data_IF_991301936304
#
_entry.id   IF_991301936304
#
_cell.length_a   1.000
_cell.length_b   1.000
_cell.length_c   1.000
_cell.angle_alpha   90.00
_cell.angle_beta   90.00
_cell.angle_gamma   90.00
#
_symmetry.space_group_name_H-M   'P 1'
#
loop_
_entity.id
_entity.type
_entity.pdbx_description
1 polymer ?
#
# COMPACT_ATOMS: atom_id res chain seq x y z
N UNK A 1 -1.86 13.15 6.73
CA UNK A 1 -2.15 14.36 6.84
C UNK A 1 -2.63 15.13 5.46
N UNK A 2 -3.40 15.66 5.32
CA UNK A 2 -4.11 16.63 4.08
C UNK A 2 -2.67 17.85 4.03
N UNK A 3 -2.23 18.24 2.86
CA UNK A 3 -1.62 19.37 2.30
C UNK A 3 -2.65 19.27 1.73
N UNK A 4 -3.89 19.74 2.19
CA UNK A 4 -4.92 20.32 1.24
C UNK A 4 -4.41 22.14 0.88
N UNK A 5 -4.80 22.17 -0.31
CA UNK A 5 -4.57 23.06 -1.08
C UNK A 5 -5.28 24.25 0.25
N UNK A 6 -4.93 25.83 0.04
CA UNK A 6 -5.44 26.80 1.08
C UNK A 6 -7.54 26.78 0.09
N UNK A 7 -8.45 26.42 1.26
CA UNK A 7 -9.65 26.25 0.47
C UNK A 7 -9.99 28.06 -0.63
N UNK A 8 -10.38 27.66 -1.81
CA UNK A 8 -10.67 28.88 -2.14
C UNK A 8 -11.89 29.21 -2.03
N UNK A 9 -12.29 30.06 -1.60
CA UNK A 9 -13.92 30.44 -1.56
C UNK A 9 -14.02 31.48 -2.60
N UNK A 10 -14.39 29.87 -3.56
CA UNK A 10 -15.33 30.36 -4.88
C UNK A 10 -17.01 30.46 -4.49
N UNK A 11 -17.99 31.41 -4.93
CA UNK A 11 -19.21 31.12 -5.02
C UNK A 11 -19.38 29.77 -5.66
N UNK A 12 -20.03 28.68 -5.19
CA UNK A 12 -21.13 27.54 -5.39
C UNK A 12 -21.90 28.08 -6.42
N UNK A 13 -22.32 27.29 -7.65
CA UNK A 13 -23.13 27.71 -8.57
C UNK A 13 -24.30 26.15 -8.09
N UNK A 14 -25.44 26.55 -8.48
CA UNK A 14 -26.87 25.88 -8.07
C UNK A 14 -26.52 24.44 -8.68
N UNK A 15 -25.66 24.41 -10.09
CA UNK A 15 -25.47 22.78 -10.29
C UNK A 15 -23.98 21.97 -9.45
N UNK A 16 -23.29 22.97 -9.05
CA UNK A 16 -22.29 22.55 -8.15
C UNK A 16 -23.04 21.95 -6.48
N UNK A 17 -24.15 22.34 -6.33
CA UNK A 17 -24.40 22.34 -4.95
C UNK A 17 -25.88 21.60 -4.72
N UNK A 18 -26.03 21.07 -6.30
CA UNK A 18 -27.14 19.91 -6.08
C UNK A 18 -26.10 18.40 -6.59
N UNK A 19 -24.61 18.85 -6.94
CA UNK A 19 -23.55 17.21 -6.40
C UNK A 19 -23.16 17.48 -5.08
N UNK A 20 -23.13 18.64 -4.74
CA UNK A 20 -22.35 18.77 -3.31
C UNK A 20 -23.49 17.32 -2.64
N UNK A 21 -24.82 18.16 -2.91
CA UNK A 21 -25.90 17.47 -1.73
C UNK A 21 -26.26 15.82 -1.76
N UNK A 22 -25.93 15.12 -3.61
CA UNK A 22 -25.73 14.44 -3.76
C UNK A 22 -24.61 13.34 -3.37
N UNK A 23 -23.65 13.88 -3.36
CA UNK A 23 -22.28 13.22 -2.32
C UNK A 23 -22.48 12.95 -0.80
N UNK A 24 -23.00 14.19 -0.57
CA UNK A 24 -23.24 14.40 1.12
C UNK A 24 -24.54 13.34 1.10
N UNK A 25 -25.47 12.60 0.79
CA UNK A 25 -26.66 12.31 0.79
C UNK A 25 -26.18 10.59 0.78
N UNK A 26 -24.89 10.30 -0.62
CA UNK A 26 -24.52 8.90 -0.76
C UNK A 26 -23.54 8.59 0.60
N UNK A 27 -22.69 9.66 1.48
CA UNK A 27 -21.25 9.57 2.34
C UNK A 27 -22.60 9.89 3.86
N UNK A 28 -24.22 9.80 3.78
CA UNK A 28 -24.68 9.46 5.06
C UNK A 28 -25.23 8.30 5.18
N UNK A 29 -26.01 8.18 3.45
CA UNK A 29 -27.29 7.09 3.68
C UNK A 29 -26.66 5.79 3.30
N UNK A 30 -25.43 5.58 2.46
CA UNK A 30 -24.47 4.36 1.69
C UNK A 30 -23.30 4.34 2.85
N UNK A 31 -23.01 5.39 3.59
CA UNK A 31 -21.51 5.41 4.28
C UNK A 31 -20.52 4.71 3.49
N UNK A 32 -21.05 5.55 2.10
CA UNK A 32 -19.61 5.31 1.09
C UNK A 32 -18.47 6.67 1.62
N UNK A 33 -17.19 5.80 1.35
CA UNK A 33 -16.48 6.52 1.49
C UNK A 33 -15.86 7.64 0.99
N UNK A 34 -15.46 8.82 1.18
CA UNK A 34 -15.07 10.18 0.46
C UNK A 34 -14.40 9.78 -0.67
N UNK A 35 -13.43 9.30 -0.29
CA UNK A 35 -12.27 9.11 -1.44
C UNK A 35 -12.99 8.29 -2.64
N UNK A 36 -13.84 7.36 -2.58
CA UNK A 36 -15.07 6.86 -3.71
C UNK A 36 -15.66 7.98 -3.89
N UNK A 37 -16.35 8.86 -3.43
CA UNK A 37 -16.90 9.72 -3.96
C UNK A 37 -16.91 10.92 -4.43
N UNK A 38 -15.20 11.07 -4.59
CA UNK A 38 -14.17 11.87 -5.06
C UNK A 38 -13.51 11.06 -6.14
N UNK A 39 -13.13 9.97 -6.57
CA UNK A 39 -12.23 9.45 -6.65
C UNK A 39 -10.71 9.87 -6.83
N UNK A 40 -10.72 10.31 -5.24
CA UNK A 40 -9.51 11.28 -5.22
C UNK A 40 -8.98 10.55 -3.28
N UNK A 41 -7.36 10.38 -3.42
CA UNK A 41 -7.10 9.53 -1.88
C UNK A 41 -5.81 10.51 -1.76
N UNK A 42 -4.66 10.68 -0.74
CA UNK A 42 -3.73 11.19 -1.12
C UNK A 42 -2.63 10.33 -0.06
N UNK A 43 -1.69 10.36 -0.56
CA UNK A 43 -0.61 9.34 0.16
C UNK A 43 0.73 10.01 -0.36
N UNK A 44 1.95 10.25 0.52
CA UNK A 44 2.97 10.83 0.53
C UNK A 44 3.33 12.47 -0.16
N UNK A 45 1.71 12.99 -0.06
CA UNK A 45 2.14 14.54 -0.56
C UNK A 45 1.55 13.66 -2.01
N UNK A 46 1.41 13.05 -3.21
CA UNK A 46 0.52 12.66 -3.97
C UNK A 46 -0.81 12.13 -3.85
N UNK A 47 -1.66 12.82 -5.32
CA UNK A 47 -2.85 12.39 -5.54
C UNK A 47 -2.99 11.68 -5.91
N UNK A 48 -3.85 10.37 -5.26
CA UNK A 48 -3.73 8.84 -6.28
C UNK A 48 -5.20 8.93 -6.72
N UNK A 49 -5.99 8.44 -7.88
CA UNK A 49 -7.18 7.95 -8.43
C UNK A 49 -7.60 6.79 -7.60
N UNK A 50 -8.45 6.45 -7.39
CA UNK A 50 -8.93 5.46 -6.13
C UNK A 50 -10.13 4.81 -7.14
N UNK A 51 -11.16 3.62 -6.87
CA UNK A 51 -11.92 3.03 -6.78
C UNK A 51 -12.59 1.95 -6.00
N UNK A 52 -13.68 1.66 -5.92
CA UNK A 52 -13.79 0.13 -5.12
C UNK A 52 -12.95 -1.05 -5.56
N UNK A 53 -12.16 -0.81 -6.09
CA UNK A 53 -11.26 -1.74 -6.41
C UNK A 53 -10.11 -1.77 -6.16
N UNK A 54 -9.68 -1.20 -4.98
CA UNK A 54 -8.34 -0.89 -4.21
C UNK A 54 -8.86 -0.98 -2.98
N UNK A 55 -7.48 -0.68 -2.30
CA UNK A 55 -7.73 -0.42 -0.51
C UNK A 55 -7.34 1.36 -1.09
N UNK A 56 -8.25 2.34 -0.35
CA UNK A 56 -8.16 3.46 0.06
C UNK A 56 -6.33 3.58 0.78
N UNK A 57 -5.48 4.40 -0.10
CA UNK A 57 -3.94 4.84 0.50
C UNK A 57 -4.12 5.52 1.75
N UNK A 58 -3.80 4.27 2.70
CA UNK A 58 -3.40 4.90 4.18
C UNK A 58 -2.28 3.78 5.16
N UNK A 59 -1.71 3.45 4.43
CA UNK A 59 -0.28 2.88 4.93
C UNK A 59 0.47 4.03 5.59
N UNK A 60 1.12 3.75 7.14
CA UNK A 60 2.32 4.38 7.36
C UNK A 60 3.49 4.19 7.03
N UNK A 61 3.59 3.04 6.11
CA UNK A 61 4.88 3.00 5.77
C UNK A 61 5.32 4.46 4.77
N UNK A 62 4.35 5.36 4.56
CA UNK A 62 4.42 6.83 4.03
C UNK A 62 5.83 7.59 4.76
N UNK A 63 5.90 7.13 6.06
CA UNK A 63 7.02 7.76 6.37
C UNK A 63 8.80 7.37 6.13
N UNK A 64 8.41 6.06 6.19
CA UNK A 64 9.62 5.17 5.39
C UNK A 64 10.27 5.64 3.90
N UNK A 65 9.31 5.99 3.43
CA UNK A 65 9.11 5.87 1.94
C UNK A 65 9.87 7.27 1.91
N UNK A 66 9.25 8.99 2.85
CA UNK A 66 10.10 9.77 2.79
C UNK A 66 11.47 9.81 3.41
N UNK A 67 11.75 8.70 4.21
CA UNK A 67 12.93 8.79 4.95
C UNK A 67 13.61 7.81 4.06
N UNK A 68 13.35 7.46 2.40
CA UNK A 68 14.11 6.29 1.84
C UNK A 68 14.90 5.68 2.86
N UNK A 69 13.78 4.70 3.41
CA UNK A 69 14.26 3.45 4.29
C UNK A 69 15.30 3.78 4.94
N UNK A 70 15.86 4.92 5.08
CA UNK A 70 16.66 5.37 6.15
C UNK A 70 16.67 4.45 7.88
N UNK A 71 16.97 4.18 8.82
CA UNK A 71 18.77 3.47 8.51
C UNK A 71 18.84 2.31 8.00
N UNK A 72 17.84 1.53 7.00
CA UNK A 72 17.55 0.12 6.87
C UNK A 72 18.59 -0.36 5.66
N UNK A 73 18.49 0.42 4.96
CA UNK A 73 19.27 0.53 3.26
C UNK A 73 19.81 1.34 3.31
N UNK A 74 21.18 1.78 2.10
CA UNK A 74 21.87 2.42 2.08
C UNK A 74 20.98 3.17 0.52
N UNK A 75 20.11 4.34 0.92
CA UNK A 75 19.38 5.17 -0.17
C UNK A 75 19.58 5.00 -1.64
N UNK A 76 21.35 5.25 -1.66
CA UNK A 76 22.11 5.46 -3.16
C UNK A 76 22.05 4.18 -3.33
N UNK A 77 21.97 3.19 -2.58
CA UNK A 77 22.69 1.94 -3.38
C UNK A 77 21.05 1.02 -4.09
N UNK A 78 20.29 1.33 -3.36
CA UNK A 78 18.62 1.18 -4.05
C UNK A 78 18.86 1.22 -5.69
N UNK A 79 18.70 0.07 -6.29
CA UNK A 79 18.68 0.13 -8.16
C UNK A 79 16.79 -0.82 -8.51
N UNK A 80 16.79 -1.91 -7.89
CA UNK A 80 15.35 -2.28 -7.95
C UNK A 80 14.25 -2.62 -6.53
N UNK A 81 13.19 -2.14 -7.01
CA UNK A 81 12.52 -2.61 -6.04
C UNK A 81 10.93 -3.29 -6.25
N UNK A 82 10.64 -4.09 -5.52
CA UNK A 82 9.17 -4.89 -5.73
C UNK A 82 7.84 -4.03 -4.31
N UNK A 83 7.02 -4.03 -5.12
CA UNK A 83 5.88 -3.29 -4.26
C UNK A 83 4.71 -4.91 -4.76
N UNK A 84 5.01 -5.39 -3.30
CA UNK A 84 3.97 -6.78 -3.32
C UNK A 84 2.52 -6.46 -2.95
N UNK A 85 1.60 -6.58 -3.85
CA UNK A 85 0.11 -6.32 -3.32
C UNK A 85 -0.22 -5.00 -3.44
N UNK A 86 0.36 -4.58 -4.78
CA UNK A 86 0.44 -2.84 -5.03
C UNK A 86 -0.59 -2.04 -4.89
N UNK A 87 -2.14 -2.52 -4.81
CA UNK A 87 -3.63 -2.41 -5.31
C UNK A 87 -3.39 -1.06 -6.13
N UNK A 88 -4.09 0.21 -5.24
CA UNK A 88 -3.79 1.52 -6.13
C UNK A 88 -2.23 1.82 -6.99
N UNK A 89 -1.38 1.15 -6.68
CA UNK A 89 0.06 1.85 -6.67
C UNK A 89 0.61 2.68 -6.11
N UNK A 90 -0.15 3.29 -4.94
CA UNK A 90 0.22 4.40 -3.77
C UNK A 90 1.82 3.98 -3.59
N UNK A 91 1.84 2.87 -3.05
CA UNK A 91 3.76 2.28 -2.89
C UNK A 91 4.17 2.82 -3.89
N UNK A 92 4.70 1.84 -4.94
CA UNK A 92 5.54 1.61 -6.05
C UNK A 92 5.61 3.24 -6.84
N UNK A 93 4.65 3.85 -6.96
CA UNK A 93 4.04 5.43 -7.09
C UNK A 93 5.31 6.13 -6.40
N UNK A 94 5.03 6.26 -5.02
CA UNK A 94 5.59 6.76 -3.62
C UNK A 94 6.98 6.73 -4.18
N UNK A 95 7.51 5.61 -4.19
CA UNK A 95 8.91 5.24 -4.16
C UNK A 95 9.62 5.31 -5.23
N UNK A 96 8.63 5.44 -6.28
CA UNK A 96 9.48 5.60 -7.67
C UNK A 96 9.94 7.18 -7.49
N UNK A 97 9.25 8.10 -6.97
CA UNK A 97 9.65 9.09 -6.93
C UNK A 97 10.55 10.21 -6.15
N UNK A 98 10.84 8.60 -4.89
CA UNK A 98 11.25 9.14 -3.95
C UNK A 98 12.81 8.66 -4.00
N UNK A 99 13.32 7.32 -5.14
CA UNK A 99 14.46 6.59 -5.74
C UNK A 99 14.45 6.89 -7.31
N UNK A 100 14.24 8.24 -7.78
CA UNK A 100 14.41 8.44 -8.99
C UNK A 100 15.49 7.47 -10.24
N UNK A 101 16.57 7.08 -9.32
CA UNK A 101 17.42 6.03 -10.53
C UNK A 101 16.84 4.47 -9.84
N UNK A 102 15.79 4.62 -9.07
CA UNK A 102 15.22 2.77 -9.50
C UNK A 102 14.39 2.32 -9.62
N UNK A 103 14.90 0.93 -10.56
CA UNK A 103 13.27 0.00 -11.41
C UNK A 103 12.26 -0.26 -10.18
N UNK A 104 11.70 -0.26 -10.52
CA UNK A 104 10.08 -0.50 -9.84
C UNK A 104 9.49 -1.32 -9.88
N UNK A 105 8.87 -2.25 -9.71
CA UNK A 105 8.19 -3.99 -10.20
C UNK A 105 6.99 -3.88 -9.32
N UNK A 106 5.67 -3.34 -9.68
CA UNK A 106 4.36 -3.16 -8.79
C UNK A 106 3.41 -4.57 -8.75
N UNK A 107 3.34 -5.28 -7.98
CA UNK A 107 2.77 -6.66 -8.38
C UNK A 107 1.52 -6.93 -7.83
N UNK A 108 -0.09 -7.13 -8.12
CA UNK A 108 -1.04 -7.54 -7.69
C UNK A 108 -1.68 -8.62 -8.51
N UNK A 109 -2.78 -9.51 -7.84
CA UNK A 109 -3.21 -10.52 -8.61
C UNK A 109 -4.71 -10.16 -9.07
N UNK A 110 -5.13 -8.84 -8.53
CA UNK A 110 -5.95 -8.38 -9.17
C UNK A 110 -5.72 -7.51 -10.25
N UNK A 111 -6.36 -8.07 -11.82
CA UNK A 111 -6.50 -7.45 -12.83
C UNK A 111 -7.16 -5.75 -12.75
N UNK A 112 -7.89 -5.18 -11.61
CA UNK A 112 -9.03 -4.39 -11.77
C UNK A 112 -8.02 -3.25 -10.83
N UNK A 113 -7.48 -4.16 -9.78
CA UNK A 113 -6.36 -2.94 -9.02
C UNK A 113 -5.21 -2.66 -9.61
N UNK A 114 -4.66 -3.51 -10.54
CA UNK A 114 -3.49 -3.19 -11.62
C UNK A 114 -4.14 -1.74 -12.68
N UNK A 115 -5.59 -1.93 -12.97
CA UNK A 115 -6.12 -1.00 -13.90
C UNK A 115 -6.35 0.49 -13.61
N UNK A 116 -6.47 0.82 -11.87
CA UNK A 116 -6.01 1.47 -11.17
C UNK A 116 -4.59 2.02 -11.10
N UNK A 117 -3.65 1.50 -10.66
CA UNK A 117 -2.27 1.38 -10.40
C UNK A 117 -1.81 2.13 -12.06
N UNK A 118 -2.13 1.55 -13.07
CA UNK A 118 -2.14 2.03 -14.10
C UNK A 118 -2.30 3.30 -14.76
N UNK A 119 -4.14 3.68 -14.01
CA UNK A 119 -3.82 5.25 -14.23
C UNK A 119 -2.81 6.02 -13.38
N UNK A 120 -2.39 5.75 -12.10
CA UNK A 120 -2.14 6.60 -11.36
C UNK A 120 -0.32 6.46 -11.65
N UNK A 121 0.39 5.57 -12.18
CA UNK A 121 1.86 5.31 -13.35
C UNK A 121 1.64 6.01 -13.91
N UNK A 122 0.36 6.72 -14.79
CA UNK A 122 0.46 7.48 -15.79
C UNK A 122 0.45 8.69 -15.72
N UNK A 123 -0.98 8.68 -14.58
CA UNK A 123 -0.99 10.40 -14.12
C UNK A 123 0.28 11.31 -13.50
N UNK A 124 1.10 10.76 -12.28
CA UNK A 124 1.75 10.82 -12.24
C UNK A 124 3.03 10.65 -12.47
N UNK A 125 3.35 10.30 -13.70
CA UNK A 125 4.54 10.34 -15.18
C UNK A 125 5.59 9.46 -14.51
N UNK A 126 5.33 8.51 -14.25
CA UNK A 126 6.43 7.44 -13.26
C UNK A 126 6.37 6.29 -14.22
N UNK A 127 5.84 5.88 -15.48
CA UNK A 127 5.30 4.90 -15.98
C UNK A 127 7.00 4.17 -16.83
N UNK A 128 7.94 4.86 -17.31
CA UNK A 128 9.43 5.00 -17.05
C UNK A 128 9.95 4.28 -16.28
N UNK A 129 9.30 3.91 -14.77
CA UNK A 129 10.30 3.58 -14.00
C UNK A 129 9.19 2.67 -13.22
N UNK A 130 8.11 2.39 -13.59
CA UNK A 130 7.65 1.60 -12.55
C UNK A 130 6.39 0.70 -13.58
N UNK A 131 7.35 -0.43 -13.58
CA UNK A 131 6.33 -1.93 -14.12
C UNK A 131 5.47 -3.02 -13.83
N UNK A 132 3.98 -2.66 -13.91
CA UNK A 132 3.08 -3.40 -13.43
C UNK A 132 3.01 -5.14 -14.00
N UNK A 133 2.96 -6.06 -13.14
CA UNK A 133 2.44 -7.02 -13.12
C UNK A 133 1.42 -7.88 -12.50
N UNK A 134 0.97 -8.70 -13.25
CA UNK A 134 0.36 -9.82 -12.67
C UNK A 134 0.60 -10.77 -12.15
N UNK A 135 0.33 -10.87 -10.77
CA UNK A 135 1.50 -12.32 -9.90
C UNK A 135 0.14 -12.36 -9.10
N UNK A 136 0.18 -13.51 -8.36
CA UNK A 136 -0.39 -14.50 -6.68
C UNK A 136 1.22 -14.15 -6.12
N UNK A 137 1.48 -12.91 -5.55
CA UNK A 137 2.63 -12.94 -4.61
C UNK A 137 3.99 -12.77 -5.52
N UNK A 138 4.57 -13.68 -5.65
CA UNK A 138 6.02 -13.99 -6.10
C UNK A 138 5.74 -14.88 -7.19
N UNK A 139 4.62 -15.58 -7.98
CA UNK A 139 3.91 -16.69 -8.67
C UNK A 139 4.88 -16.22 -9.85
N UNK A 140 4.91 -14.71 -10.54
CA UNK A 140 5.34 -14.21 -12.22
C UNK A 140 5.89 -12.85 -11.81
N UNK A 141 7.11 -13.42 -10.46
CA UNK A 141 7.49 -11.85 -10.32
C UNK A 141 9.36 -12.69 -10.85
N UNK A 142 9.63 -11.84 -11.39
CA UNK A 142 11.49 -12.10 -11.92
C UNK A 142 12.53 -11.08 -11.41
N UNK A 143 13.74 -12.08 -11.47
CA UNK A 143 14.89 -10.81 -10.72
C UNK A 143 14.72 -10.90 -9.47
N UNK A 144 15.85 -10.12 -8.56
CA UNK A 144 16.22 -9.93 -7.80
C UNK A 144 15.86 -8.19 -7.03
N UNK A 145 15.49 -8.05 -6.12
CA UNK A 145 15.42 -6.64 -5.28
C UNK A 145 16.25 -6.43 -4.16
N UNK A 146 16.81 -5.00 -3.98
CA UNK A 146 17.80 -4.55 -2.99
C UNK A 146 16.32 -4.14 -2.26
N UNK A 147 15.10 -3.67 -2.68
CA UNK A 147 14.04 -3.42 -1.53
C UNK A 147 12.81 -4.17 -1.86
N UNK A 148 12.02 -5.18 -0.97
CA UNK A 148 10.77 -5.51 -1.00
C UNK A 148 9.95 -5.46 0.04
N UNK A 149 8.88 -4.73 -0.58
CA UNK A 149 7.65 -3.82 0.37
C UNK A 149 6.22 -4.93 -0.14
N UNK A 150 5.67 -4.76 0.52
CA UNK A 150 4.35 -5.20 1.08
C UNK A 150 3.89 -4.75 2.24
N UNK A 151 1.99 -3.92 1.51
CA UNK A 151 0.50 -4.13 2.68
C UNK A 151 -0.38 -4.91 2.04
N UNK A 152 -0.34 -6.31 2.44
CA UNK A 152 -1.02 -7.48 2.04
C UNK A 152 -1.93 -7.29 2.85
N UNK A 153 -3.20 -8.18 2.39
CA UNK A 153 -4.09 -8.22 3.63
C UNK A 153 -3.84 -8.85 4.75
N UNK A 154 -4.34 -8.75 5.81
CA UNK A 154 -4.16 -8.99 7.05
C UNK A 154 -4.98 -8.60 8.11
N UNK A 155 -6.08 -8.35 7.57
CA UNK A 155 -7.76 -8.51 8.30
C UNK A 155 -8.26 -9.86 8.56
N UNK A 156 -8.28 -10.67 9.59
CA UNK A 156 -8.96 -11.91 9.99
C UNK A 156 -10.63 -12.01 9.54
N UNK A 157 -11.35 -12.83 9.44
CA UNK A 157 -12.51 -12.64 9.11
C UNK A 157 -13.42 -11.92 10.04
N UNK A 158 -13.09 -12.56 11.30
CA UNK A 158 -13.98 -12.00 12.08
C UNK A 158 -13.83 -10.65 12.13
N UNK A 159 -12.83 -10.22 12.53
CA UNK A 159 -12.11 -9.03 12.41
C UNK A 159 -13.12 -7.96 11.23
N UNK A 160 -12.94 -8.81 9.92
CA UNK A 160 -13.49 -7.75 9.05
C UNK A 160 -15.19 -7.64 9.25
N UNK A 161 -15.55 -8.19 10.14
CA UNK A 161 -17.61 -8.24 10.13
C UNK A 161 -17.71 -7.25 11.06
N UNK A 162 -16.56 -7.12 12.04
CA UNK A 162 -16.44 -5.99 12.98
C UNK A 162 -16.63 -4.49 12.52
N UNK A 163 -15.75 -4.60 11.18
CA UNK A 163 -15.13 -2.96 10.82
C UNK A 163 -16.51 -2.09 10.47
N UNK A 164 -16.05 -1.06 10.95
CA UNK A 164 -17.24 0.00 10.11
C UNK A 164 -17.78 -0.03 8.89
N UNK A 165 -18.88 0.13 8.76
CA UNK A 165 -19.93 -0.11 7.47
C UNK A 165 -18.98 0.39 5.92
N UNK A 166 -17.75 1.52 5.94
CA UNK A 166 -17.12 2.18 5.04
C UNK A 166 -15.96 1.52 4.42
N UNK A 167 -15.33 0.63 5.45
CA UNK A 167 -14.69 -1.05 5.15
C UNK A 167 -15.52 -1.57 4.27
N UNK A 168 -16.54 -1.64 4.22
CA UNK A 168 -16.97 -2.58 3.47
C UNK A 168 -17.55 -2.60 1.54
N UNK A 169 -16.99 -0.93 1.98
CA UNK A 169 -16.99 -0.95 0.12
C UNK A 169 -15.75 -0.62 -0.20
N UNK A 170 -14.75 -1.11 0.42
CA UNK A 170 -13.51 -1.88 -0.18
C UNK A 170 -13.58 -2.85 -0.50
N UNK A 171 -12.33 -3.37 -1.59
CA UNK A 171 -12.66 -5.02 -2.13
C UNK A 171 -12.15 -5.88 -0.48
N UNK A 172 -13.08 -7.02 -0.39
CA UNK A 172 -12.56 -7.98 0.65
C UNK A 172 -11.32 -8.73 -0.34
N UNK A 173 -10.83 -8.66 -1.14
CA UNK A 173 -9.73 -9.32 -1.27
C UNK A 173 -8.39 -8.60 -1.11
N UNK A 174 -8.69 -7.03 -0.78
CA UNK A 174 -7.18 -6.24 -0.22
C UNK A 174 -7.39 -6.08 1.29
N UNK A 175 -8.43 -7.24 1.91
CA UNK A 175 -8.73 -6.83 3.50
C UNK A 175 -8.49 -8.28 4.22
N UNK A 176 -9.03 -8.57 3.78
CA UNK A 176 -9.17 -10.26 4.32
C UNK A 176 -8.39 -11.14 3.71
N UNK A 177 -7.99 -11.75 4.99
CA UNK A 177 -6.78 -12.82 5.11
C UNK A 177 -7.04 -13.86 6.02
N UNK A 178 -7.02 -15.33 5.41
CA UNK A 178 -7.17 -16.58 6.56
C UNK A 178 -5.83 -16.92 7.31
N UNK A 179 -6.10 -17.59 8.53
CA UNK A 179 -5.59 -18.28 9.11
C UNK A 179 -5.14 -16.45 10.37
N UNK A 180 -6.34 -16.34 10.71
CA UNK A 180 -6.31 -15.05 11.65
C UNK A 180 -5.62 -13.70 11.26
N UNK A 181 -5.65 -13.51 9.81
CA UNK A 181 -4.78 -12.66 8.83
C UNK A 181 -3.39 -13.06 8.81
N UNK A 182 -3.03 -14.02 8.88
CA UNK A 182 -1.49 -14.60 8.59
C UNK A 182 -0.96 -15.25 7.96
N UNK A 183 -2.15 -15.35 6.59
CA UNK A 183 -1.76 -16.44 5.67
C UNK A 183 -1.08 -15.80 4.83
N UNK A 184 -1.35 -14.86 4.23
CA UNK A 184 -0.39 -14.04 3.51
C UNK A 184 1.37 -13.48 3.94
N UNK A 185 1.49 -12.88 5.11
CA UNK A 185 2.22 -12.79 6.15
C UNK A 185 3.59 -14.44 5.93
N UNK A 186 2.83 -15.28 6.02
CA UNK A 186 3.45 -16.33 5.62
C UNK A 186 4.10 -16.46 4.70
N UNK A 187 3.51 -16.41 3.52
CA UNK A 187 3.63 -16.81 2.16
C UNK A 187 4.74 -15.68 1.53
N UNK A 188 4.23 -14.43 2.47
CA UNK A 188 5.41 -13.50 1.82
C UNK A 188 6.86 -14.05 2.56
N UNK A 189 6.97 -14.33 3.79
CA UNK A 189 7.91 -14.69 4.28
C UNK A 189 9.21 -15.72 4.33
N UNK A 190 8.00 -16.78 3.67
CA UNK A 190 8.63 -18.17 2.94
C UNK A 190 8.94 -17.92 1.80
N UNK A 191 8.49 -17.20 0.76
CA UNK A 191 8.56 -17.43 -0.77
C UNK A 191 9.53 -15.91 -1.04
N UNK A 192 9.82 -14.98 0.08
CA UNK A 192 10.55 -13.36 -0.63
C UNK A 192 11.99 -13.70 -0.63
N UNK A 193 12.71 -14.64 0.25
CA UNK A 193 14.16 -14.57 0.12
C UNK A 193 14.86 -14.77 -1.25
N UNK A 194 14.52 -15.94 -2.06
CA UNK A 194 15.43 -15.87 -3.20
C UNK A 194 14.92 -14.56 -3.98
N UNK A 195 14.40 -13.58 -4.06
CA UNK A 195 13.99 -12.46 -4.62
C UNK A 195 14.86 -11.71 -4.13
N UNK A 196 15.37 -11.54 -3.18
CA UNK A 196 16.00 -10.22 -1.93
C UNK A 196 17.71 -10.54 -2.52
N UNK A 197 18.37 -9.54 -2.83
CA UNK A 197 19.92 -9.49 -2.92
C UNK A 197 20.49 -9.42 -1.33
N UNK A 198 21.45 -9.41 -1.09
CA UNK A 198 22.42 -10.28 -0.28
C UNK A 198 22.10 -9.25 1.06
N UNK A 199 22.42 -7.87 0.66
CA UNK A 199 21.96 -6.92 1.59
C UNK A 199 20.81 -6.33 1.43
N UNK A 200 19.89 -6.69 0.79
CA UNK A 200 18.24 -6.08 0.69
C UNK A 200 17.35 -6.49 1.93
N UNK A 201 16.17 -5.54 2.22
CA UNK A 201 15.26 -5.70 2.80
C UNK A 201 13.80 -6.07 2.93
N UNK A 202 13.46 -6.59 2.89
CA UNK A 202 12.13 -7.08 3.13
C UNK A 202 11.38 -5.75 4.50
N UNK A 203 10.47 -5.25 3.92
CA UNK A 203 9.74 -4.33 5.01
C UNK A 203 7.87 -4.88 4.53
N UNK A 204 7.60 -4.72 5.90
CA UNK A 204 6.33 -5.60 5.75
C UNK A 204 5.44 -4.88 6.53
N UNK A 205 3.85 -4.59 6.47
CA UNK A 205 3.22 -4.17 7.24
C UNK A 205 1.90 -4.88 7.45
N UNK A 206 2.02 -5.73 8.75
CA UNK A 206 0.98 -6.58 9.69
C UNK A 206 -0.19 -5.63 10.32
N UNK A 207 -0.24 -4.60 10.77
CA UNK A 207 -1.48 -3.98 11.37
C UNK A 207 -1.43 -4.29 12.52
N UNK A 208 -2.56 -4.80 13.10
CA UNK A 208 -3.09 -5.59 14.24
C UNK A 208 -2.87 -7.07 14.87
N UNK A 209 -2.07 -7.70 13.79
CA UNK A 209 -1.40 -9.05 13.47
C UNK A 209 -0.18 -9.42 14.05
N UNK A 210 0.28 -7.83 14.43
CA UNK A 210 2.08 -7.85 14.25
C UNK A 210 2.56 -9.04 15.50
N UNK A 211 1.84 -8.91 16.67
CA UNK A 211 2.18 -9.64 17.92
C UNK A 211 2.10 -10.82 17.51
N UNK A 212 0.65 -11.25 16.94
CA UNK A 212 0.58 -12.95 16.40
C UNK A 212 1.85 -13.60 15.61
N UNK A 213 1.61 -12.68 14.44
CA UNK A 213 3.26 -12.90 13.46
C UNK A 213 4.45 -12.97 14.55
N UNK A 214 4.65 -12.18 15.21
CA UNK A 214 6.28 -12.25 16.19
C UNK A 214 6.06 -13.93 16.66
N UNK A 215 4.95 -13.98 17.14
CA UNK A 215 4.95 -15.50 18.16
C UNK A 215 4.85 -16.66 17.14
N UNK A 216 4.16 -16.46 15.86
CA UNK A 216 3.97 -17.44 14.92
C UNK A 216 5.48 -17.61 14.34
N UNK A 217 6.31 -16.51 13.72
CA UNK A 217 7.31 -17.18 12.86
C UNK A 217 8.43 -16.60 13.74
N UNK A 218 9.67 -17.35 13.28
CA UNK A 218 10.98 -17.46 14.35
C UNK A 218 11.69 -16.33 13.40
N UNK A 219 10.96 -15.47 13.00
CA UNK A 219 11.92 -14.65 12.30
C UNK A 219 13.00 -13.44 13.22
N UNK A 220 13.70 -12.59 13.24
CA UNK A 220 14.07 -11.52 13.79
C UNK A 220 13.37 -10.23 13.20
N UNK A 221 11.72 -9.86 13.79
CA UNK A 221 11.05 -8.64 13.36
C UNK A 221 12.22 -7.31 13.94
N UNK A 222 12.66 -6.32 12.94
CA UNK A 222 12.72 -5.31 13.62
C UNK A 222 11.59 -4.24 13.64
N UNK A 223 11.14 -3.99 14.50
CA UNK A 223 9.04 -3.15 14.71
C UNK A 223 10.02 -1.88 13.79
N UNK A 224 9.53 -0.92 13.58
CA UNK A 224 9.64 0.40 13.05
C UNK A 224 8.78 1.48 14.26
N UNK A 225 9.35 1.93 14.80
CA UNK A 225 8.48 3.38 15.87
C UNK A 225 8.67 3.95 14.55
N UNK A 226 7.52 5.01 14.40
CA UNK A 226 6.71 5.84 13.59
C UNK A 226 6.29 7.45 14.48
N UNK A 227 6.91 8.08 13.61
CA UNK A 227 6.96 9.38 14.82
C UNK A 227 5.51 10.35 14.32
N UNK A 228 4.79 9.60 13.37
CA UNK A 228 2.83 10.07 13.25
C UNK A 228 2.03 9.18 13.47
N UNK A 229 2.80 8.31 14.05
CA UNK A 229 1.86 6.99 14.75
C UNK A 229 1.25 5.61 13.47
N UNK A 230 0.93 5.01 14.42
CA UNK A 230 0.81 3.53 12.84
C UNK A 230 1.97 2.39 13.68
N UNK A 231 1.44 1.51 13.42
CA UNK A 231 2.52 0.06 13.94
C UNK A 231 1.74 -0.99 13.19
N UNK A 232 2.70 -2.05 13.27
CA UNK A 232 2.56 -3.35 12.83
C UNK A 232 3.54 -3.39 11.56
N UNK A 233 4.97 -2.69 11.38
CA UNK A 233 5.30 -2.60 10.38
C UNK A 233 6.92 -2.84 10.53
N UNK A 234 7.06 -4.13 10.24
CA UNK A 234 8.65 -4.61 10.35
C UNK A 234 9.53 -4.53 9.13
N UNK A 235 10.74 -4.27 9.80
CA UNK A 235 12.01 -4.69 8.24
C UNK A 235 13.03 -6.20 8.66
N UNK A 236 12.83 -6.97 7.46
CA UNK A 236 13.94 -8.09 7.66
C UNK A 236 14.61 -7.81 6.82
N UNK A 237 15.94 -8.32 7.17
CA UNK A 237 17.12 -8.06 6.21
C UNK A 237 17.59 -9.33 6.09
N UNK A 238 17.36 -9.70 4.53
CA UNK A 238 17.83 -11.19 3.57
C UNK A 238 18.85 -12.12 5.09
N UNK A 239 19.53 -11.64 5.35
CA UNK A 239 20.12 -12.49 5.32
C UNK A 239 19.92 -13.46 6.90
N UNK A 240 18.27 -13.02 7.19
CA UNK A 240 17.97 -13.70 8.03
C UNK A 240 16.64 -14.41 7.65
N UNK A 241 15.91 -13.90 6.42
CA UNK A 241 15.36 -14.90 5.82
C UNK A 241 15.56 -16.47 5.18
N UNK A 242 17.09 -16.00 4.50
CA UNK A 242 17.66 -17.39 3.88
C UNK A 242 18.27 -18.14 4.79
#
# INVERSE_FOLDING_TARGET
>A
YLDAEEPSFSKVSAVEFKLIEKLVDQRIQERKPLAFLTQEAFFCGYKFYVDERVLIPRSPMAELIRNQFEPWIDSASVERVLDVATGSGCLAVAIANNFPGAEVVASDVSKGALEVASINVDGLSVREQVTLVESDLFENIEGVFDLIVSNPPYVGPKSYEALPPEYHHEPGLALIAEQNGLDFIARILHDSPPFLRDNGILVLEMGEVAEEAEKAFPHPFKWVELDNGGEGIAVLEAKHLK
#
